data_IF_467751100702
#
_entry.id   IF_467751100702
#
_cell.length_a   1.000
_cell.length_b   1.000
_cell.length_c   1.000
_cell.angle_alpha   90.00
_cell.angle_beta   90.00
_cell.angle_gamma   90.00
#
_symmetry.space_group_name_H-M   'P 1'
#
loop_
_entity.id
_entity.type
_entity.pdbx_description
1 polymer ?
#
# COMPACT_ATOMS: atom_id res chain seq x y z
N UNK A 1 24.43 16.29 23.32
CA UNK A 1 23.06 16.23 22.96
C UNK A 1 22.05 15.69 23.28
N UNK A 2 21.23 15.71 24.24
CA UNK A 2 20.35 14.81 24.93
C UNK A 2 19.70 14.57 24.21
N UNK A 3 19.37 13.01 23.55
CA UNK A 3 18.48 12.63 23.20
C UNK A 3 16.95 12.55 24.30
N UNK A 4 15.78 13.78 23.75
CA UNK A 4 14.49 13.37 24.51
C UNK A 4 13.99 12.23 24.20
N UNK A 5 13.79 11.23 25.30
CA UNK A 5 12.84 10.26 25.01
C UNK A 5 11.57 10.81 24.93
N UNK A 6 10.78 11.35 23.67
CA UNK A 6 9.42 11.04 23.51
C UNK A 6 9.17 9.60 22.97
N UNK A 7 8.94 9.10 24.80
CA UNK A 7 8.37 7.72 24.37
C UNK A 7 6.95 7.74 24.04
N UNK A 8 5.95 7.19 23.58
CA UNK A 8 4.72 7.38 23.50
C UNK A 8 4.21 7.30 25.05
N UNK A 9 4.03 8.22 26.08
CA UNK A 9 3.87 8.03 27.41
C UNK A 9 1.96 8.31 27.37
N UNK A 10 1.22 7.17 27.44
CA UNK A 10 0.41 7.48 28.14
C UNK A 10 0.13 6.96 29.61
N UNK A 11 0.85 7.84 30.80
CA UNK A 11 1.05 7.57 31.83
C UNK A 11 -0.21 6.64 32.46
N UNK A 12 0.65 5.12 32.87
CA UNK A 12 -0.26 4.23 33.32
C UNK A 12 -1.18 3.34 32.12
N UNK A 13 -0.28 3.06 31.07
CA UNK A 13 -0.41 2.12 30.07
C UNK A 13 0.81 0.87 30.44
N UNK A 14 0.47 0.14 30.21
CA UNK A 14 1.17 -1.58 30.24
C UNK A 14 2.04 -1.38 28.57
N UNK A 15 3.11 -1.84 28.51
CA UNK A 15 3.64 -2.19 27.71
C UNK A 15 2.51 -2.93 26.21
N UNK A 16 1.60 -3.66 26.91
CA UNK A 16 0.77 -4.55 25.60
C UNK A 16 -0.32 -3.58 24.87
N UNK A 17 -0.46 -2.53 25.90
CA UNK A 17 -1.48 -1.70 25.24
C UNK A 17 -0.94 -0.81 24.51
N UNK A 18 -0.57 -0.79 24.11
CA UNK A 18 0.30 0.31 23.36
C UNK A 18 0.68 0.02 21.84
N UNK A 19 0.52 0.48 20.64
CA UNK A 19 0.72 0.21 19.44
C UNK A 19 2.44 0.21 19.69
N UNK A 20 3.24 -0.72 19.38
CA UNK A 20 4.27 -1.12 19.33
C UNK A 20 5.36 -0.28 17.96
N UNK A 21 6.10 0.22 18.08
CA UNK A 21 7.03 0.56 16.90
C UNK A 21 7.60 -0.86 16.04
N UNK A 22 7.78 -1.04 14.92
CA UNK A 22 8.27 -1.97 14.34
C UNK A 22 9.11 -1.51 12.88
N UNK A 23 9.91 -2.11 12.97
CA UNK A 23 11.40 -1.70 12.30
C UNK A 23 11.35 -2.92 11.31
N UNK A 24 11.47 -2.68 10.09
CA UNK A 24 11.74 -3.52 8.88
C UNK A 24 12.91 -2.98 8.07
N UNK A 25 14.73 -3.58 8.44
CA UNK A 25 15.55 -3.14 7.93
C UNK A 25 15.99 -2.63 6.24
N UNK A 26 15.70 -4.03 5.47
CA UNK A 26 15.46 -4.29 4.50
C UNK A 26 14.33 -4.69 3.84
N UNK A 27 13.98 -3.77 3.01
CA UNK A 27 12.74 -4.44 1.57
C UNK A 27 13.66 -4.98 0.65
N UNK A 28 13.48 -6.47 0.47
CA UNK A 28 14.19 -7.14 -0.35
C UNK A 28 13.46 -6.89 -1.37
N UNK A 29 13.85 -5.81 -2.11
CA UNK A 29 12.86 -5.70 -3.56
C UNK A 29 13.54 -7.04 -4.89
N UNK A 30 14.56 -7.44 -4.37
CA UNK A 30 14.90 -8.33 -5.85
C UNK A 30 14.44 -9.64 -5.66
N UNK A 31 14.02 -10.21 -4.23
CA UNK A 31 13.67 -11.67 -4.01
C UNK A 31 11.94 -11.68 -4.73
N UNK A 32 11.85 -12.40 -5.73
CA UNK A 32 10.60 -12.04 -6.59
C UNK A 32 9.82 -12.88 -5.85
N UNK A 33 9.79 -13.87 -4.09
CA UNK A 33 8.90 -13.90 -3.93
C UNK A 33 8.19 -13.75 -2.67
N UNK A 34 8.77 -12.06 -2.27
CA UNK A 34 8.40 -11.28 -1.59
C UNK A 34 7.12 -10.43 -2.43
N UNK A 35 6.70 -10.53 -3.68
CA UNK A 35 6.18 -9.21 -4.30
C UNK A 35 4.99 -10.38 -4.29
N UNK A 36 3.63 -9.73 -3.26
CA UNK A 36 2.53 -10.05 -3.54
C UNK A 36 1.34 -9.83 -4.67
N UNK A 37 1.37 -10.57 -5.66
CA UNK A 37 0.40 -10.61 -6.99
C UNK A 37 -0.73 -10.21 -6.26
N UNK A 38 -1.21 -8.80 -7.32
CA UNK A 38 -2.06 -8.02 -6.83
C UNK A 38 -3.46 -7.99 -8.17
N UNK A 39 -2.81 -7.74 -9.42
CA UNK A 39 -3.67 -8.15 -10.63
C UNK A 39 -2.72 -7.83 -11.83
N UNK A 40 -2.97 -8.08 -12.73
CA UNK A 40 -2.10 -8.22 -14.24
C UNK A 40 -1.22 -7.01 -14.25
N UNK A 41 0.33 -7.48 -14.16
CA UNK A 41 1.35 -7.01 -14.56
C UNK A 41 1.21 -5.84 -12.76
N UNK A 42 0.56 -6.19 -11.73
CA UNK A 42 1.11 -5.71 -10.71
C UNK A 42 0.46 -6.18 -9.51
N UNK A 43 2.05 -5.92 -8.22
CA UNK A 43 2.47 -6.28 -7.33
C UNK A 43 2.68 -6.02 -6.30
N UNK A 44 2.75 -6.19 -4.88
CA UNK A 44 3.50 -5.18 -3.74
C UNK A 44 4.35 -5.87 -3.01
N UNK A 45 4.62 -5.20 -1.84
CA UNK A 45 5.32 -5.94 -0.79
C UNK A 45 4.90 -5.20 0.00
N UNK A 46 4.51 -5.58 1.35
CA UNK A 46 3.47 -5.03 2.59
C UNK A 46 4.39 -4.76 3.60
N UNK A 47 4.16 -3.69 3.74
CA UNK A 47 4.87 -2.46 5.02
C UNK A 47 4.33 -2.79 6.04
N UNK A 48 3.10 -2.47 6.53
CA UNK A 48 2.39 -2.25 7.08
C UNK A 48 0.38 -2.81 6.97
N UNK A 49 0.22 -3.32 7.94
CA UNK A 49 -1.11 -3.74 8.07
C UNK A 49 -1.75 -3.23 9.40
N UNK A 50 -2.66 -1.98 9.25
CA UNK A 50 -3.48 -1.54 10.83
C UNK A 50 -4.57 -1.98 10.52
N UNK A 51 -4.58 -3.49 11.56
CA UNK A 51 -5.79 -3.60 12.13
C UNK A 51 -6.53 -2.95 13.12
N UNK A 52 -6.42 -1.60 13.57
CA UNK A 52 -6.48 -1.14 14.57
C UNK A 52 -7.90 -0.53 13.62
N UNK A 53 -7.20 0.43 12.50
CA UNK A 53 -8.71 1.37 11.45
C UNK A 53 -8.17 0.89 10.06
N UNK A 54 -7.93 0.15 10.10
CA UNK A 54 -8.43 -0.67 8.55
C UNK A 54 -7.57 -0.53 7.28
N UNK A 55 -6.38 0.96 7.53
CA UNK A 55 -5.28 1.00 6.52
C UNK A 55 -4.45 0.08 6.61
N UNK A 56 -3.36 0.38 5.34
CA UNK A 56 -2.64 -0.43 5.09
C UNK A 56 -1.36 0.52 3.76
N UNK A 57 -0.07 0.15 4.56
CA UNK A 57 1.28 0.33 3.50
C UNK A 57 1.63 -0.23 2.57
N UNK A 58 2.25 -0.01 1.90
CA UNK A 58 3.07 -1.18 0.66
C UNK A 58 3.77 -0.59 -0.51
N UNK A 59 4.79 -0.87 -0.82
CA UNK A 59 5.89 -0.51 -1.78
C UNK A 59 4.82 -1.45 -3.04
N UNK A 60 4.27 -0.73 -3.73
CA UNK A 60 4.00 -1.25 -5.03
C UNK A 60 4.62 -1.15 -6.25
N UNK A 61 4.50 -2.52 -7.25
CA UNK A 61 5.41 -2.43 -8.57
C UNK A 61 4.27 -2.91 -9.67
N UNK A 62 4.29 -1.85 -10.52
CA UNK A 62 3.86 -1.76 -11.52
C UNK A 62 4.21 -1.92 -12.86
N UNK A 63 4.31 -2.88 -14.11
CA UNK A 63 4.86 -2.78 -15.26
C UNK A 63 4.25 -2.13 -16.12
N UNK A 64 4.87 -0.70 -17.20
CA UNK A 64 4.46 -0.31 -18.30
C UNK A 64 3.22 -0.93 -18.64
N UNK A 65 1.96 -0.09 -19.14
CA UNK A 65 0.38 -0.79 -19.61
C UNK A 65 -0.41 -1.08 -18.39
N UNK A 66 0.00 -1.47 -17.69
CA UNK A 66 -0.73 -1.75 -16.60
C UNK A 66 -1.75 -0.56 -15.88
N UNK A 67 -2.73 -1.44 -15.34
CA UNK A 67 -3.75 -0.92 -14.59
C UNK A 67 -4.06 -1.14 -13.44
N UNK A 68 -4.55 -0.51 -12.96
CA UNK A 68 -5.31 -0.31 -11.42
C UNK A 68 -6.83 0.76 -11.92
N UNK A 69 -7.68 -0.48 -11.62
CA UNK A 69 -9.28 0.12 -11.75
C UNK A 69 -9.41 0.80 -11.11
N UNK A 70 -10.59 1.37 -11.26
CA UNK A 70 -11.39 2.51 -10.69
C UNK A 70 -11.95 2.06 -9.43
N UNK A 71 -11.54 3.21 -8.47
CA UNK A 71 -11.51 2.72 -7.15
C UNK A 71 -11.18 4.15 -6.22
N UNK A 72 -12.17 3.79 -5.36
CA UNK A 72 -12.82 4.70 -4.35
C UNK A 72 -12.51 5.31 -3.45
N UNK A 73 -11.20 6.00 -2.57
CA UNK A 73 -10.40 6.26 -0.90
C UNK A 73 -11.46 6.29 -0.26
N UNK A 74 -11.83 5.77 1.17
CA UNK A 74 -12.59 6.19 2.46
C UNK A 74 -11.87 7.01 3.35
N UNK A 75 -10.42 6.67 3.24
CA UNK A 75 -9.63 7.69 3.77
C UNK A 75 -8.51 8.90 2.58
N UNK A 76 -7.74 8.98 3.23
CA UNK A 76 -6.79 9.44 2.85
C UNK A 76 -5.60 8.49 2.51
N UNK A 77 -4.77 8.83 1.19
CA UNK A 77 -3.43 8.45 0.39
C UNK A 77 -2.23 8.93 0.72
N UNK A 78 -1.01 8.62 0.99
CA UNK A 78 0.14 9.24 0.60
C UNK A 78 0.63 8.38 -0.23
N UNK A 79 1.56 9.37 -1.49
CA UNK A 79 2.17 8.25 -2.26
C UNK A 79 3.62 9.17 -2.55
N UNK A 80 4.46 8.13 -2.45
CA UNK A 80 6.37 8.50 -2.79
C UNK A 80 6.73 7.40 -3.42
N UNK A 81 7.10 7.99 -5.00
CA UNK A 81 7.29 7.31 -6.44
C UNK A 81 8.87 6.78 -5.59
N UNK A 82 9.21 6.29 -5.87
CA UNK A 82 10.93 5.63 -6.33
C UNK A 82 11.18 5.24 -7.25
N UNK A 83 10.45 4.55 -8.50
CA UNK A 83 11.07 4.39 -9.79
C UNK A 83 9.73 4.43 -10.88
N UNK A 84 9.73 4.44 -11.76
CA UNK A 84 8.63 4.34 -13.19
C UNK A 84 8.08 5.39 -13.40
N UNK A 85 7.19 6.02 -13.88
CA UNK A 85 6.09 6.55 -13.88
C UNK A 85 4.80 6.18 -13.68
N UNK A 86 4.13 6.50 -12.60
CA UNK A 86 2.14 6.63 -12.93
C UNK A 86 1.34 8.08 -13.03
N UNK A 87 -0.03 7.96 -13.04
CA UNK A 87 -0.53 8.94 -13.48
C UNK A 87 -2.08 8.04 -13.31
N UNK A 88 -3.05 9.10 -12.75
CA UNK A 88 -4.55 8.96 -12.71
C UNK A 88 -4.86 9.45 -14.09
N UNK A 89 -5.90 8.53 -14.48
CA UNK A 89 -6.66 8.96 -16.06
C UNK A 89 -7.58 10.55 -15.97
N UNK A 90 -8.02 10.49 -14.60
CA UNK A 90 -8.88 11.69 -14.35
C UNK A 90 -7.40 13.10 -14.03
N UNK A 91 -6.89 12.67 -14.32
CA UNK A 91 -5.52 14.33 -14.04
C UNK A 91 -4.77 14.51 -15.06
N UNK A 92 -4.47 15.75 -15.05
CA UNK A 92 -3.04 16.09 -16.27
C UNK A 92 -1.89 15.57 -15.57
N UNK A 93 -1.44 15.83 -14.58
CA UNK A 93 0.15 15.45 -14.20
C UNK A 93 0.41 13.87 -14.29
N UNK A 94 1.76 14.07 -14.04
CA UNK A 94 2.52 12.62 -14.08
C UNK A 94 3.51 12.50 -12.95
N UNK A 95 3.57 11.43 -12.04
CA UNK A 95 4.46 11.49 -11.10
C UNK A 95 5.31 10.26 -11.61
N UNK A 96 6.58 10.76 -11.16
CA UNK A 96 7.88 10.83 -11.30
C UNK A 96 9.05 10.17 -10.14
N UNK A 97 10.02 9.28 -10.07
CA UNK A 97 11.10 9.57 -9.36
C UNK A 97 10.73 10.70 -8.16
N UNK A 98 11.05 10.26 -7.14
CA UNK A 98 10.76 11.68 -6.23
C UNK A 98 9.48 12.47 -6.20
N UNK A 99 8.28 12.16 -6.76
CA UNK A 99 7.20 12.49 -6.55
C UNK A 99 6.50 12.11 -5.44
N UNK A 100 5.60 12.83 -4.39
CA UNK A 100 4.93 13.15 -2.88
C UNK A 100 3.30 13.62 -3.45
N UNK A 101 2.60 12.51 -3.53
CA UNK A 101 1.01 12.82 -4.26
C UNK A 101 0.53 12.40 -2.71
N UNK A 102 -0.61 13.35 -2.64
CA UNK A 102 -1.60 13.39 -0.78
C UNK A 102 -2.81 13.54 -2.27
N UNK A 103 -4.24 12.67 -1.67
CA UNK A 103 -5.03 12.17 -1.95
C UNK A 103 -5.86 12.40 -0.41
N UNK A 104 -6.85 13.47 -0.71
CA UNK A 104 -8.09 13.60 0.19
C UNK A 104 -9.47 12.21 0.40
N UNK A 105 -9.96 12.24 1.38
CA UNK A 105 -10.68 10.89 1.53
C UNK A 105 -11.81 11.58 0.54
N UNK A 106 -12.44 10.42 -0.11
CA UNK A 106 -13.49 10.82 -1.23
C UNK A 106 -13.27 11.09 -2.54
N UNK A 107 -12.05 10.64 -2.76
CA UNK A 107 -11.22 10.54 -4.02
C UNK A 107 -11.88 9.52 -4.79
N UNK A 108 -11.82 9.33 -6.26
CA UNK A 108 -12.07 8.58 -7.14
C UNK A 108 -11.18 8.56 -8.61
N UNK A 109 -10.39 7.27 -8.91
CA UNK A 109 -9.50 7.51 -10.15
C UNK A 109 -8.78 6.20 -9.90
N UNK A 110 -8.62 6.16 -11.28
CA UNK A 110 -8.04 5.32 -12.18
C UNK A 110 -6.60 4.91 -12.05
N UNK A 111 -5.73 4.78 -11.56
CA UNK A 111 -4.03 4.28 -11.63
C UNK A 111 -3.74 3.73 -13.39
N UNK A 112 -3.02 4.53 -13.92
CA UNK A 112 -2.59 3.71 -14.57
C UNK A 112 -0.89 3.99 -14.87
N UNK A 113 -0.19 3.43 -15.51
CA UNK A 113 1.33 3.15 -15.98
C UNK A 113 1.46 3.08 -17.59
N UNK A 114 1.94 4.31 -17.66
CA UNK A 114 1.92 4.56 -19.38
C UNK A 114 3.03 3.69 -19.76
N UNK A 115 2.88 3.18 -21.22
CA UNK A 115 3.36 2.40 -21.71
C UNK A 115 5.07 2.77 -22.15
N UNK A 116 4.88 4.06 -22.03
CA UNK A 116 6.24 4.79 -22.06
C UNK A 116 6.83 5.57 -21.22
N UNK A 117 6.64 4.55 -20.35
CA UNK A 117 7.76 4.59 -18.78
C UNK A 117 8.87 4.07 -18.70
N UNK A 118 9.46 4.59 -18.45
CA UNK A 118 11.18 3.97 -18.69
C UNK A 118 11.11 2.79 -17.51
N UNK A 119 10.34 2.52 -16.88
CA UNK A 119 10.66 0.87 -16.46
C UNK A 119 9.11 0.65 -15.71
N UNK A 120 9.25 -0.73 -15.08
CA UNK A 120 8.44 -0.56 -13.83
C UNK A 120 7.97 0.22 -12.51
N UNK A 121 6.65 0.89 -12.91
CA UNK A 121 6.43 1.78 -11.29
C UNK A 121 6.84 1.15 -10.08
N UNK A 122 7.85 1.98 -9.25
CA UNK A 122 7.47 1.24 -7.55
C UNK A 122 7.62 2.42 -6.93
N UNK A 123 6.33 2.51 -6.26
CA UNK A 123 5.82 3.48 -5.20
C UNK A 123 5.75 3.04 -4.09
N UNK A 124 5.82 4.03 -3.16
CA UNK A 124 5.43 3.47 -1.60
C UNK A 124 4.01 4.04 -1.72
N UNK A 125 3.07 3.20 -1.15
CA UNK A 125 1.70 3.90 -0.48
C UNK A 125 1.07 3.74 0.63
N UNK A 126 0.77 4.42 1.09
CA UNK A 126 0.17 4.63 3.07
C UNK A 126 -1.55 4.72 2.56
N UNK A 127 -2.27 4.13 3.06
CA UNK A 127 -3.65 4.31 2.62
C UNK A 127 -4.27 3.72 3.86
N UNK A 128 -4.97 4.90 4.40
CA UNK A 128 -5.94 5.20 5.95
C UNK A 128 -7.23 4.68 5.30
N UNK A 129 -7.67 3.64 6.63
CA UNK A 129 -8.88 3.14 5.72
C UNK A 129 -9.16 2.25 5.07
N UNK A 130 -9.89 2.31 3.94
CA UNK A 130 -10.34 0.88 2.81
C UNK A 130 -10.25 2.12 1.68
N UNK A 131 -9.97 1.01 0.30
CA UNK A 131 -10.15 1.28 -0.74
C UNK A 131 -11.20 0.44 -1.03
N UNK A 132 -12.08 1.05 -2.21
CA UNK A 132 -13.76 0.32 -2.65
C UNK A 132 -13.29 0.30 -4.15
N UNK A 133 -13.24 -0.61 -5.01
CA UNK A 133 -13.37 -1.13 -6.84
C UNK A 133 -14.63 -0.54 -6.94
N UNK A 134 -14.62 0.33 -7.93
CA UNK A 134 -16.03 0.22 -8.96
C UNK A 134 -16.22 -0.67 -9.82
N UNK A 135 -17.15 -1.46 -10.00
CA UNK A 135 -17.63 -2.72 -10.46
C UNK A 135 -18.00 -1.58 -12.00
N UNK A 136 -18.85 -0.18 -11.47
CA UNK A 136 -19.34 0.26 -12.68
C UNK A 136 -19.32 1.79 -11.73
N UNK A 137 -18.16 2.61 -12.56
CA UNK A 137 -18.07 3.85 -11.57
C UNK A 137 -18.70 4.65 -12.25
N UNK A 138 -19.56 4.48 -13.17
CA UNK A 138 -20.75 5.45 -14.32
C UNK A 138 -22.29 5.41 -13.46
N UNK A 139 -22.35 3.84 -12.75
CA UNK A 139 -23.20 3.95 -11.66
C UNK A 139 -23.51 3.96 -10.23
N UNK A 140 -22.26 4.46 -9.65
CA UNK A 140 -21.85 4.43 -8.23
C UNK A 140 -21.91 2.70 -7.99
N UNK A 141 -21.62 1.91 -8.88
CA UNK A 141 -21.92 0.39 -8.02
C UNK A 141 -20.28 -0.06 -7.48
N UNK A 142 -20.28 -0.56 -6.40
CA UNK A 142 -19.38 -0.89 -5.45
C UNK A 142 -19.01 -2.37 -5.88
N UNK A 143 -17.68 -3.05 -5.98
CA UNK A 143 -17.35 -4.18 -6.13
C UNK A 143 -16.72 -4.71 -5.20
N UNK A 144 -15.27 -5.15 -5.08
CA UNK A 144 -14.78 -5.25 -3.83
C UNK A 144 -13.68 -4.09 -3.14
N UNK A 145 -13.27 -5.10 -1.93
CA UNK A 145 -12.54 -3.28 -1.36
C UNK A 145 -11.67 -3.86 -0.70
N UNK A 146 -10.56 -3.14 -0.12
CA UNK A 146 -8.79 -3.51 0.37
C UNK A 146 -8.48 -2.82 1.15
N UNK A 147 -8.35 -3.22 2.57
CA UNK A 147 -8.16 -3.05 3.59
C UNK A 147 -7.45 -3.68 4.22
N UNK A 148 -6.53 -3.12 6.04
CA UNK A 148 -5.39 -4.20 6.32
C UNK A 148 -5.62 -5.14 6.85
N UNK A 149 -6.56 -5.82 6.68
CA UNK A 149 -7.19 -7.27 6.94
C UNK A 149 -7.34 -8.27 5.56
N UNK A 150 -7.81 -7.88 4.53
CA UNK A 150 -7.64 -8.17 3.12
C UNK A 150 -6.63 -8.36 2.80
N UNK A 151 -5.64 -7.29 2.88
CA UNK A 151 -3.89 -7.17 2.61
C UNK A 151 -3.38 -8.23 2.97
N UNK A 152 -3.43 -8.01 4.34
CA UNK A 152 -2.75 -9.17 5.24
C UNK A 152 -2.89 -10.65 4.62
N UNK A 153 -3.85 -10.89 4.30
CA UNK A 153 -4.88 -12.45 4.40
C UNK A 153 -4.40 -12.76 2.68
N UNK A 154 -4.26 -12.11 1.62
CA UNK A 154 -3.83 -11.88 0.54
C UNK A 154 -2.52 -12.46 0.80
N UNK A 155 -1.58 -11.19 1.64
CA UNK A 155 -0.50 -11.59 1.69
C UNK A 155 0.07 -13.42 2.38
N UNK A 156 -0.26 -13.09 3.47
CA UNK A 156 -0.17 -14.76 4.30
C UNK A 156 -0.46 -16.05 2.98
N UNK A 157 -1.33 -15.96 2.41
CA UNK A 157 -1.93 -16.91 1.18
C UNK A 157 -0.59 -16.75 0.56
N UNK A 158 -0.63 -15.93 -0.13
CA UNK A 158 0.76 -15.59 -1.35
C UNK A 158 2.32 -16.34 -0.67
N UNK A 159 2.58 -16.18 0.76
CA UNK A 159 3.91 -16.42 1.25
C UNK A 159 3.27 -17.79 1.89
N UNK A 160 2.60 -18.50 1.46
CA UNK A 160 2.51 -20.25 1.86
C UNK A 160 2.78 -20.51 0.46
N UNK A 161 1.94 -19.93 -0.59
CA UNK A 161 2.12 -20.62 -1.95
C UNK A 161 3.37 -20.54 -2.30
N UNK A 162 4.31 -19.80 -1.90
CA UNK A 162 5.97 -19.73 -2.22
C UNK A 162 6.91 -20.39 -1.49
N UNK A 163 6.38 -20.93 -0.36
CA UNK A 163 7.11 -21.89 0.56
C UNK A 163 7.62 -20.62 1.69
N UNK A 164 7.32 -19.66 1.90
CA UNK A 164 7.96 -18.38 2.91
C UNK A 164 6.68 -18.68 4.00
N UNK A 165 7.11 -18.84 5.09
CA UNK A 165 6.52 -18.96 6.65
C UNK A 165 5.67 -17.16 6.43
N UNK A 166 4.46 -17.36 6.56
CA UNK A 166 3.44 -16.42 6.55
C UNK A 166 3.70 -15.45 8.07
N UNK A 167 3.81 -16.18 9.32
CA UNK A 167 3.89 -15.23 10.54
C UNK A 167 5.40 -14.21 10.17
N UNK A 168 5.69 -14.38 9.39
CA UNK A 168 6.74 -13.46 9.37
C UNK A 168 6.36 -12.16 8.79
N UNK A 169 4.96 -12.06 8.68
CA UNK A 169 4.10 -10.84 8.52
C UNK A 169 3.60 -10.13 9.35
N UNK A 170 3.72 -10.95 10.72
CA UNK A 170 3.09 -10.77 12.34
C UNK A 170 3.58 -9.65 13.24
N UNK A 171 4.83 -9.34 12.64
CA UNK A 171 5.71 -8.11 12.82
C UNK A 171 5.21 -6.82 12.21
N UNK A 172 4.58 -7.13 11.13
CA UNK A 172 3.71 -5.73 10.29
C UNK A 172 2.23 -5.35 10.79
N UNK A 173 2.06 -6.17 11.50
CA UNK A 173 0.60 -6.08 11.98
C UNK A 173 0.57 -5.21 13.64
N UNK A 174 -0.43 -4.13 13.61
CA UNK A 174 -0.72 -2.88 14.47
C UNK A 174 -2.34 -2.67 14.68
#
# INVERSE_FOLDING_TARGET
>A
MAIVEFSNRIDGLEPHQRSREHFIADMDLEDERLWVPYSEGVWFQPCHFNVTSGGFSVIAKALPGSIIGTHYHVGTVQAYTLQGHWRYLEHDWTAKPGTFVFEPAGGQHTLVIPEDSPGPMVTLFVVTGAQIYMDNAAEGLFGSYEDGFTMLEMSRKHYREVGLDPTLLDARIR
#
